data_IF_360798119562
#
_entry.id   IF_360798119562
#
_cell.length_a   1.000
_cell.length_b   1.000
_cell.length_c   1.000
_cell.angle_alpha   90.00
_cell.angle_beta   90.00
_cell.angle_gamma   90.00
#
_symmetry.space_group_name_H-M   'P 1'
#
loop_
_entity.id
_entity.type
_entity.pdbx_description
1 polymer ?
#
# COMPACT_ATOMS: atom_id res chain seq x y z
N UNK A 1 -31.15 28.04 -14.75
CA UNK A 1 -31.29 26.80 -13.93
C UNK A 1 -29.91 26.27 -14.40
N UNK A 2 -28.37 25.97 -13.62
CA UNK A 2 -27.65 25.53 -13.64
C UNK A 2 -27.90 23.92 -13.01
N UNK A 3 -27.83 23.05 -13.44
CA UNK A 3 -27.67 22.05 -12.67
C UNK A 3 -26.39 21.66 -12.53
N UNK A 4 -25.46 21.42 -12.02
CA UNK A 4 -23.94 20.93 -12.19
C UNK A 4 -23.67 20.58 -10.39
N UNK A 5 -24.92 19.83 -9.48
CA UNK A 5 -24.47 19.23 -8.83
C UNK A 5 -24.37 17.49 -8.76
N UNK A 6 -23.06 17.55 -8.88
CA UNK A 6 -22.49 16.19 -9.76
C UNK A 6 -21.99 15.76 -8.18
N UNK A 7 -22.29 15.00 -7.27
CA UNK A 7 -21.54 14.14 -6.17
C UNK A 7 -19.91 14.57 -6.15
N UNK A 8 -20.14 15.33 -5.59
CA UNK A 8 -18.10 15.38 -5.54
C UNK A 8 -17.55 14.58 -5.20
N UNK A 9 -17.83 13.32 -4.64
CA UNK A 9 -17.07 11.93 -4.41
C UNK A 9 -17.07 11.15 -5.70
N UNK A 10 -18.37 11.42 -6.56
CA UNK A 10 -18.48 10.85 -8.24
C UNK A 10 -17.66 11.14 -8.97
N UNK A 11 -17.08 12.23 -8.50
CA UNK A 11 -16.15 13.17 -9.25
C UNK A 11 -14.82 12.63 -9.45
N UNK A 12 -14.44 12.75 -7.90
CA UNK A 12 -13.10 12.41 -7.51
C UNK A 12 -12.92 11.01 -7.91
N UNK A 13 -13.70 9.90 -8.16
CA UNK A 13 -13.47 8.63 -8.17
C UNK A 13 -13.45 8.06 -9.71
N UNK A 14 -14.10 9.03 -10.35
CA UNK A 14 -13.77 8.98 -12.44
C UNK A 14 -12.76 9.08 -12.54
N UNK A 15 -11.87 11.01 -12.01
CA UNK A 15 -11.16 11.15 -12.26
C UNK A 15 -9.48 10.53 -11.62
N UNK A 16 -9.37 9.86 -10.89
CA UNK A 16 -8.80 9.00 -10.46
C UNK A 16 -8.39 7.73 -10.50
N UNK A 17 -10.15 6.78 -11.68
CA UNK A 17 -9.83 6.20 -12.84
C UNK A 17 -9.67 6.44 -14.02
N UNK A 18 -9.36 7.38 -14.86
CA UNK A 18 -9.04 8.35 -15.82
C UNK A 18 -7.30 8.23 -15.48
N UNK A 19 -7.07 8.86 -13.94
CA UNK A 19 -5.94 8.99 -13.79
C UNK A 19 -4.78 7.36 -13.68
N UNK A 20 -5.56 6.07 -13.63
CA UNK A 20 -5.32 5.00 -13.55
C UNK A 20 -4.75 4.59 -15.57
N UNK A 21 -5.97 5.19 -15.75
CA UNK A 21 -5.69 4.73 -17.88
C UNK A 21 -4.28 5.50 -18.27
N UNK A 22 -3.94 7.25 -18.03
CA UNK A 22 -2.93 7.29 -18.26
C UNK A 22 -1.26 6.62 -17.97
N UNK A 23 -1.67 5.39 -16.87
CA UNK A 23 -0.23 4.73 -16.30
C UNK A 23 0.35 4.04 -17.39
N UNK A 24 1.40 4.18 -17.13
CA UNK A 24 2.35 3.11 -17.69
C UNK A 24 1.96 1.73 -17.56
N UNK A 25 2.37 0.42 -18.18
CA UNK A 25 1.70 -0.83 -17.43
C UNK A 25 2.74 -1.23 -16.10
N UNK A 26 3.75 -0.55 -16.19
CA UNK A 26 4.85 -0.99 -14.87
C UNK A 26 4.65 -0.13 -13.92
N UNK A 27 3.67 1.06 -13.91
CA UNK A 27 3.24 1.80 -12.86
C UNK A 27 2.01 1.41 -12.36
N UNK A 28 1.45 0.84 -12.88
CA UNK A 28 0.17 -0.01 -11.87
C UNK A 28 0.40 -0.71 -10.44
N UNK A 29 1.24 -0.30 -9.76
CA UNK A 29 1.59 -0.89 -8.59
C UNK A 29 1.68 0.36 -7.26
N UNK A 30 0.42 -0.23 -6.57
CA UNK A 30 0.62 0.78 -5.64
C UNK A 30 0.95 0.33 -3.88
N UNK A 31 1.58 0.81 -3.24
CA UNK A 31 2.05 0.35 -1.88
C UNK A 31 1.46 0.88 -0.98
N UNK A 32 0.62 0.93 0.15
CA UNK A 32 0.96 1.66 1.45
C UNK A 32 1.92 0.78 2.51
N UNK A 33 2.96 2.05 2.96
CA UNK A 33 3.82 1.74 3.87
C UNK A 33 3.00 1.75 5.06
N UNK A 34 2.88 0.71 5.96
CA UNK A 34 2.54 0.58 7.17
C UNK A 34 3.00 1.33 8.47
N UNK A 35 2.29 2.12 8.68
CA UNK A 35 2.50 2.55 10.19
C UNK A 35 2.89 1.53 11.16
N UNK A 36 3.37 1.93 12.82
CA UNK A 36 3.52 1.07 13.54
C UNK A 36 2.22 0.77 14.29
N UNK A 37 1.15 1.68 14.06
CA UNK A 37 -0.06 1.46 14.56
C UNK A 37 -0.47 0.15 13.63
N UNK A 38 -0.23 -0.07 12.33
CA UNK A 38 -0.78 -1.31 12.09
C UNK A 38 0.13 -2.60 12.08
N UNK A 39 -0.37 -3.41 13.30
CA UNK A 39 0.45 -4.85 13.95
C UNK A 39 0.23 -5.54 12.75
N UNK A 40 0.87 -6.65 12.38
CA UNK A 40 0.51 -7.83 11.21
C UNK A 40 -0.69 -8.61 11.97
N UNK A 41 -0.70 -9.01 13.36
CA UNK A 41 -2.19 -9.11 13.30
C UNK A 41 -3.16 -8.72 13.56
N UNK A 42 -3.17 -7.58 13.27
CA UNK A 42 -4.89 -6.49 12.49
C UNK A 42 -4.35 -6.63 11.49
N UNK A 43 -3.39 -6.13 10.51
CA UNK A 43 -3.47 -6.57 8.84
C UNK A 43 -3.60 -7.84 8.21
N UNK A 44 -3.36 -8.72 9.17
CA UNK A 44 -3.84 -10.34 8.16
C UNK A 44 -5.47 -10.75 8.53
N UNK A 45 -5.79 -9.85 10.29
CA UNK A 45 -7.10 -10.23 10.78
C UNK A 45 -7.93 -9.59 9.67
N UNK A 46 -7.84 -8.53 9.32
CA UNK A 46 -9.05 -7.78 8.76
C UNK A 46 -8.66 -7.06 7.64
N UNK A 47 -7.45 -7.10 6.77
CA UNK A 47 -7.01 -6.86 5.74
C UNK A 47 -7.01 -4.90 5.72
N UNK A 48 -7.86 -4.30 4.31
CA UNK A 48 -8.35 -3.96 4.25
C UNK A 48 -8.82 -2.79 5.52
N UNK A 49 -9.86 -3.76 6.14
CA UNK A 49 -10.51 -3.11 6.97
C UNK A 49 -9.74 -2.85 8.34
N UNK A 50 -8.62 -3.12 8.71
CA UNK A 50 -7.57 -2.21 9.81
C UNK A 50 -7.37 -0.71 9.41
N UNK A 51 -7.46 -0.22 8.35
CA UNK A 51 -7.26 0.70 8.08
C UNK A 51 -8.07 1.89 8.83
N UNK A 52 -7.52 2.93 9.09
CA UNK A 52 -7.91 4.26 10.14
C UNK A 52 -8.15 5.18 9.59
N UNK A 53 -9.06 6.21 9.56
CA UNK A 53 -9.05 7.24 8.89
C UNK A 53 -8.59 7.74 7.43
N UNK A 54 -7.43 8.53 7.64
CA UNK A 54 -7.46 9.42 6.49
C UNK A 54 -6.73 7.77 5.33
N UNK A 55 -6.24 6.73 5.53
CA UNK A 55 -5.44 5.80 5.40
C UNK A 55 -6.24 4.74 4.67
N UNK A 56 -7.65 4.66 5.96
CA UNK A 56 -8.61 4.05 5.11
C UNK A 56 -9.67 4.51 3.52
N UNK A 57 -9.75 6.08 3.71
CA UNK A 57 -10.56 6.79 3.20
C UNK A 57 -9.60 6.97 1.51
N UNK A 58 -8.64 7.09 2.16
CA UNK A 58 -7.43 7.17 0.80
C UNK A 58 -7.58 5.71 0.01
N UNK A 59 -7.68 4.75 0.64
CA UNK A 59 -7.46 2.98 -0.16
C UNK A 59 -8.95 3.11 -0.61
N UNK A 60 -9.86 3.37 -0.02
CA UNK A 60 -11.17 3.20 -0.72
C UNK A 60 -11.61 3.67 -1.62
N UNK A 61 -10.59 5.12 -1.58
CA UNK A 61 -11.11 5.81 -3.41
C UNK A 61 -10.27 5.23 -4.42
N UNK A 62 -9.05 4.98 -4.17
CA UNK A 62 -8.38 4.10 -5.06
C UNK A 62 -8.91 2.38 -5.57
N UNK A 63 -9.75 1.59 -4.32
CA UNK A 63 -10.65 0.65 -4.57
C UNK A 63 -11.85 1.29 -5.76
N UNK A 64 -12.52 2.24 -5.11
CA UNK A 64 -13.87 2.41 -6.06
C UNK A 64 -13.30 2.85 -7.45
N UNK A 65 -11.88 3.76 -7.37
CA UNK A 65 -11.54 4.24 -9.30
C UNK A 65 -10.99 3.19 -9.71
N UNK A 66 -10.83 1.54 -9.35
CA UNK A 66 -9.80 0.03 -9.68
C UNK A 66 -11.43 -0.41 -10.10
N UNK A 67 -12.98 -0.30 -10.05
CA UNK A 67 -13.61 -0.58 -10.27
C UNK A 67 -13.92 0.25 -11.68
N UNK A 68 -14.24 1.47 -11.73
CA UNK A 68 -14.35 2.02 -12.98
C UNK A 68 -13.24 1.93 -14.12
N UNK A 69 -12.15 1.41 -13.62
CA UNK A 69 -10.92 1.46 -14.81
C UNK A 69 -11.00 -0.12 -15.35
N UNK A 70 -10.43 -0.09 -17.00
CA UNK A 70 -10.46 -1.25 -17.76
C UNK A 70 -9.73 -2.19 -16.85
N UNK A 71 -9.84 -3.51 -17.48
CA UNK A 71 -9.12 -4.65 -16.71
C UNK A 71 -7.98 -4.55 -16.61
N UNK A 72 -7.45 -4.11 -17.68
CA UNK A 72 -5.40 -4.09 -18.25
C UNK A 72 -5.02 -2.87 -17.40
N UNK A 73 -6.18 -1.52 -16.60
CA UNK A 73 -5.87 -0.64 -15.84
C UNK A 73 -5.94 -0.80 -14.91
N UNK A 74 -5.89 -2.00 -14.32
CA UNK A 74 -6.24 -1.71 -12.65
C UNK A 74 -4.93 -1.49 -11.75
N UNK A 75 -5.05 -0.52 -11.05
CA UNK A 75 -4.21 -0.27 -10.05
C UNK A 75 -4.16 -1.66 -8.98
N UNK A 76 -2.59 -2.37 -9.04
CA UNK A 76 -2.70 -3.68 -7.88
C UNK A 76 -2.03 -2.60 -7.05
N UNK A 77 -2.65 -3.35 -5.70
CA UNK A 77 -2.65 -2.88 -4.43
C UNK A 77 -1.93 -3.39 -2.94
N UNK A 78 -1.29 -2.96 -2.79
CA UNK A 78 -0.57 -3.76 -1.70
C UNK A 78 -0.26 -3.60 0.05
N UNK A 79 -0.14 -3.45 0.43
CA UNK A 79 0.30 -3.00 2.29
C UNK A 79 1.56 -3.72 2.44
N UNK A 80 2.85 -2.76 2.69
CA UNK A 80 3.99 -2.64 3.17
C UNK A 80 4.52 -2.86 4.43
N UNK A 81 4.99 -3.83 5.40
CA UNK A 81 5.53 -3.73 7.18
C UNK A 81 6.70 -3.84 6.73
N UNK A 82 7.97 -2.27 6.74
CA UNK A 82 9.20 -2.14 6.89
C UNK A 82 9.58 -2.83 8.31
N UNK A 83 10.48 -3.11 8.59
CA UNK A 83 10.86 -3.21 10.22
C UNK A 83 12.14 -3.66 9.85
N UNK A 84 13.20 -2.78 11.05
CA UNK A 84 14.19 -2.34 11.10
C UNK A 84 14.81 -2.79 12.47
N UNK A 85 15.86 -4.07 12.40
CA UNK A 85 16.78 -4.46 13.38
C UNK A 85 17.89 -3.76 13.53
N UNK A 86 18.64 -3.08 14.49
CA UNK A 86 19.84 -2.42 14.21
C UNK A 86 20.13 -2.40 15.88
N UNK A 87 21.52 -3.07 15.82
CA UNK A 87 22.33 -2.66 17.00
C UNK A 87 23.33 -1.88 17.41
N UNK A 88 23.32 -1.53 18.56
CA UNK A 88 24.15 -0.78 18.84
C UNK A 88 25.37 -0.84 20.25
N UNK A 89 26.60 -0.16 19.94
CA UNK A 89 27.41 -0.39 20.94
C UNK A 89 28.28 0.91 21.48
N UNK A 90 28.87 0.85 23.14
CA UNK A 90 29.04 1.68 23.30
C UNK A 90 30.50 1.92 22.89
N UNK A 91 31.13 3.50 22.48
CA UNK A 91 32.40 3.64 22.31
C UNK A 91 32.83 4.58 23.28
N UNK A 92 32.34 4.76 24.39
CA UNK A 92 33.16 5.22 25.43
C UNK A 92 32.81 6.93 25.64
N UNK A 93 30.63 6.93 25.33
CA UNK A 93 30.25 8.11 25.47
C UNK A 93 29.35 8.15 24.08
N UNK A 94 30.35 7.63 22.89
CA UNK A 94 29.03 7.57 21.87
C UNK A 94 28.26 6.00 21.37
N UNK A 95 27.33 6.31 20.62
CA UNK A 95 26.60 4.85 20.21
C UNK A 95 26.97 4.84 18.66
N UNK A 96 27.69 3.70 18.75
CA UNK A 96 28.06 3.15 17.52
C UNK A 96 27.33 2.02 16.71
N UNK A 97 26.90 2.06 15.09
CA UNK A 97 26.07 1.17 14.74
C UNK A 97 26.78 -0.04 14.78
N UNK A 98 26.34 -1.38 15.19
CA UNK A 98 27.43 -2.21 14.83
C UNK A 98 26.13 -3.43 13.42
N UNK A 99 25.60 -3.36 13.51
CA UNK A 99 24.91 -4.16 12.50
C UNK A 99 23.35 -3.34 12.23
N UNK A 100 22.68 -3.06 11.01
CA UNK A 100 21.53 -2.71 10.24
C UNK A 100 21.08 -4.01 9.70
N UNK A 101 19.82 -4.15 10.10
CA UNK A 101 18.98 -5.07 8.92
C UNK A 101 17.68 -5.18 8.42
N UNK A 102 17.32 -4.55 7.42
CA UNK A 102 16.09 -4.03 7.01
C UNK A 102 15.54 -4.98 6.49
N UNK A 103 13.59 -5.53 7.23
CA UNK A 103 13.19 -6.22 5.94
C UNK A 103 11.68 -5.82 5.46
N UNK A 104 11.28 -6.16 4.31
CA UNK A 104 9.25 -5.61 4.49
C UNK A 104 8.71 -6.72 3.98
N UNK A 105 7.80 -7.00 5.08
CA UNK A 105 6.84 -7.99 5.15
C UNK A 105 5.66 -7.05 4.14
N UNK A 106 5.32 -8.05 2.67
CA UNK A 106 4.21 -7.71 2.10
C UNK A 106 2.55 -8.07 2.20
N UNK A 107 1.46 -7.62 2.46
CA UNK A 107 0.23 -7.78 2.23
C UNK A 107 -0.53 -7.54 1.27
N UNK A 108 -1.18 -8.39 0.41
CA UNK A 108 -2.56 -7.82 -0.13
C UNK A 108 -3.53 -7.26 0.13
N UNK A 109 -4.56 -6.81 -0.38
CA UNK A 109 -5.40 -5.74 0.86
C UNK A 109 -6.91 -7.04 1.30
N UNK A 110 -6.58 -8.01 1.25
CA UNK A 110 -7.21 -9.27 2.16
C UNK A 110 -6.88 -9.20 3.27
N UNK A 111 -5.56 -8.89 3.71
CA UNK A 111 -4.67 -9.41 4.58
C UNK A 111 -3.90 -10.28 4.38
N UNK A 112 -3.90 -11.62 3.27
CA UNK A 112 -3.23 -12.14 2.52
C UNK A 112 -1.34 -11.97 2.87
N UNK A 113 -0.43 -12.26 3.69
CA UNK A 113 0.70 -12.00 3.51
C UNK A 113 0.72 -12.85 2.43
N UNK A 114 2.15 -12.36 1.26
CA UNK A 114 3.10 -12.55 0.20
C UNK A 114 4.20 -13.24 0.64
N UNK A 115 4.38 -14.07 0.00
CA UNK A 115 5.77 -14.80 0.72
C UNK A 115 6.79 -13.87 0.10
N UNK A 116 7.80 -13.26 1.46
CA UNK A 116 8.96 -12.35 0.86
C UNK A 116 9.70 -12.50 0.18
N UNK A 117 9.72 -11.76 -1.30
CA UNK A 117 11.01 -11.98 -1.98
C UNK A 117 12.40 -11.15 -0.88
N UNK A 118 13.12 -12.43 -0.96
CA UNK A 118 14.43 -12.27 -0.26
C UNK A 118 15.05 -11.78 -1.33
N UNK A 119 15.10 -9.94 -1.75
CA UNK A 119 16.68 -9.03 -2.63
C UNK A 119 15.03 -8.44 -3.50
N UNK A 120 14.63 -7.62 -3.46
CA UNK A 120 14.31 -6.61 -4.68
C UNK A 120 13.46 -6.72 -5.73
N UNK A 121 13.17 -8.15 -5.56
CA UNK A 121 12.02 -8.45 -7.32
C UNK A 121 11.20 -9.31 -6.78
N UNK A 122 9.77 -8.52 -6.96
CA UNK A 122 8.47 -9.65 -6.84
C UNK A 122 8.32 -9.99 -7.95
N UNK A 123 8.39 -11.45 -7.78
CA UNK A 123 7.88 -12.30 -8.45
C UNK A 123 6.28 -12.64 -8.24
N UNK A 124 5.14 -11.93 -8.50
CA UNK A 124 4.09 -11.91 -9.11
C UNK A 124 3.69 -13.42 -9.14
N UNK A 125 3.50 -14.12 -8.71
CA UNK A 125 2.89 -15.63 -9.74
C UNK A 125 1.51 -15.66 -9.91
N UNK A 126 1.25 -15.36 -11.20
CA UNK A 126 -0.51 -15.26 -11.69
C UNK A 126 -0.69 -16.57 -11.73
N UNK A 127 -2.26 -17.27 -11.58
CA UNK A 127 -3.23 -16.71 -12.11
C UNK A 127 -4.17 -16.17 -11.43
#
# INVERSE_FOLDING_TARGET
MRALEGNPDKSMTKELASAFCCMGPEDQLFSLLLAHEYTEKSITGLGFGALKGIYHVRVEALIEANKLAGVDKKLQMFFADLKHDASFYDVGGEWEEDAHKESITWYALSGKKLVAASGAAFELLEP
#
